data_IF_113439620074
#
_entry.id   IF_113439620074
#
_cell.length_a   1.000
_cell.length_b   1.000
_cell.length_c   1.000
_cell.angle_alpha   90.00
_cell.angle_beta   90.00
_cell.angle_gamma   90.00
#
_symmetry.space_group_name_H-M   'P 1'
#
loop_
_entity.id
_entity.type
_entity.pdbx_description
1 polymer ?
#
# COMPACT_ATOMS: atom_id res chain seq x y z
N UNK A 1 -23.84 7.39 6.90
CA UNK A 1 -24.36 7.92 8.12
C UNK A 1 -25.94 8.53 7.92
N UNK A 2 -26.88 6.99 7.81
CA UNK A 2 -27.75 6.80 9.21
C UNK A 2 -28.98 6.45 9.03
N UNK A 3 -29.30 5.27 8.53
CA UNK A 3 -30.25 4.62 9.09
C UNK A 3 -31.35 4.59 9.74
N UNK A 4 -30.97 4.37 11.30
CA UNK A 4 -31.53 4.20 12.40
C UNK A 4 -32.72 5.34 12.21
N UNK A 5 -32.21 6.47 12.35
CA UNK A 5 -33.28 7.83 12.52
C UNK A 5 -34.57 7.74 11.77
N UNK A 6 -34.54 7.75 10.31
CA UNK A 6 -35.58 7.19 9.64
C UNK A 6 -36.24 5.71 10.19
N UNK A 7 -35.82 5.34 10.47
CA UNK A 7 -36.99 4.21 11.68
C UNK A 7 -37.31 4.98 12.74
N UNK A 8 -36.41 5.39 13.31
CA UNK A 8 -37.03 5.75 14.50
C UNK A 8 -38.46 6.99 14.19
N UNK A 9 -38.12 7.80 13.33
CA UNK A 9 -39.21 8.60 13.16
C UNK A 9 -40.12 8.21 12.42
N UNK A 10 -40.31 6.91 11.40
CA UNK A 10 -41.25 6.14 11.14
C UNK A 10 -42.20 5.47 12.22
N UNK A 11 -41.25 4.48 13.48
CA UNK A 11 -41.80 3.63 14.31
C UNK A 11 -43.01 4.90 15.21
N UNK A 12 -42.39 6.42 15.12
CA UNK A 12 -43.17 7.30 15.84
C UNK A 12 -44.02 7.44 15.35
N UNK A 13 -44.21 8.15 13.77
CA UNK A 13 -45.57 8.00 13.48
C UNK A 13 -46.39 7.41 13.46
N UNK A 14 -46.28 5.71 13.28
CA UNK A 14 -47.33 5.00 13.58
C UNK A 14 -47.56 4.63 14.87
N UNK A 15 -46.65 4.97 15.89
CA UNK A 15 -47.56 4.69 17.49
C UNK A 15 -48.38 6.30 17.13
N UNK A 16 -48.17 7.02 17.16
CA UNK A 16 -48.68 8.48 17.40
C UNK A 16 -50.15 8.39 16.83
N UNK A 17 -50.49 8.35 15.10
CA UNK A 17 -51.46 7.98 14.59
C UNK A 17 -52.88 6.25 15.15
N UNK A 18 -51.75 5.60 15.65
CA UNK A 18 -52.50 4.05 16.33
C UNK A 18 -53.00 4.90 17.93
N UNK A 19 -52.27 5.63 18.17
CA UNK A 19 -52.89 6.47 20.14
C UNK A 19 -54.12 7.62 19.40
N UNK A 20 -53.63 8.44 18.62
CA UNK A 20 -54.63 9.10 18.16
C UNK A 20 -55.79 8.80 18.13
N UNK A 21 -56.06 7.99 17.15
CA UNK A 21 -57.17 6.88 16.34
C UNK A 21 -58.09 5.70 17.78
N UNK A 22 -57.01 5.48 18.33
CA UNK A 22 -57.32 4.81 19.81
C UNK A 22 -58.20 5.27 20.96
N UNK A 23 -57.70 6.72 21.06
CA UNK A 23 -58.14 7.37 22.26
C UNK A 23 -59.18 8.31 21.91
N UNK A 24 -58.97 8.90 20.51
CA UNK A 24 -60.00 9.93 20.24
C UNK A 24 -61.74 9.04 19.96
N UNK A 25 -62.76 10.08 19.97
CA UNK A 25 -64.05 10.18 20.16
C UNK A 25 -64.54 9.26 19.03
N UNK A 26 -65.52 8.96 18.63
CA UNK A 26 -65.71 7.70 17.16
C UNK A 26 -66.29 8.38 16.36
N UNK A 27 -66.92 9.86 16.55
CA UNK A 27 -67.15 11.21 15.82
C UNK A 27 -66.04 11.98 15.13
N UNK A 28 -64.70 11.70 15.74
CA UNK A 28 -63.26 12.53 15.76
C UNK A 28 -62.17 11.34 14.46
N UNK A 29 -62.85 9.80 14.89
CA UNK A 29 -62.30 9.01 14.27
C UNK A 29 -61.93 9.18 12.50
N UNK A 30 -60.63 9.99 12.46
CA UNK A 30 -60.65 9.72 10.69
C UNK A 30 -59.87 8.16 10.43
N UNK A 31 -59.45 7.10 10.71
CA UNK A 31 -59.25 5.56 10.80
C UNK A 31 -60.16 4.91 11.88
N UNK A 32 -60.81 4.39 11.84
CA UNK A 32 -61.92 3.57 12.88
C UNK A 32 -61.31 2.74 12.97
N UNK A 33 -61.09 2.38 14.48
CA UNK A 33 -60.43 0.95 14.53
C UNK A 33 -61.41 0.14 14.31
N UNK A 34 -62.54 0.15 13.67
CA UNK A 34 -63.52 -1.13 13.46
C UNK A 34 -63.12 -1.28 12.47
N UNK A 35 -62.45 -0.83 11.58
CA UNK A 35 -62.10 -0.53 10.00
C UNK A 35 -60.54 -1.25 9.92
N UNK A 36 -60.21 -1.55 11.29
CA UNK A 36 -58.69 -2.40 11.63
C UNK A 36 -57.32 -1.37 10.36
N UNK A 37 -57.59 0.37 10.70
CA UNK A 37 -56.96 1.19 10.23
C UNK A 37 -56.39 0.72 9.02
N UNK A 38 -57.80 1.08 7.88
CA UNK A 38 -57.85 0.85 6.39
C UNK A 38 -56.74 1.65 6.27
N UNK A 39 -56.99 3.19 6.58
CA UNK A 39 -56.30 4.30 5.56
C UNK A 39 -54.51 3.88 5.86
N UNK A 40 -54.41 3.81 7.59
CA UNK A 40 -52.78 3.23 7.60
C UNK A 40 -52.82 2.18 7.11
N UNK A 41 -53.29 1.40 6.57
CA UNK A 41 -53.04 0.08 5.68
C UNK A 41 -52.61 0.52 3.98
N UNK A 42 -53.54 1.15 3.39
CA UNK A 42 -53.66 2.14 2.24
C UNK A 42 -52.34 2.84 2.30
N UNK A 43 -51.80 3.75 2.75
CA UNK A 43 -50.49 4.33 3.05
C UNK A 43 -49.22 3.56 2.91
N UNK A 44 -49.40 2.71 3.72
CA UNK A 44 -47.90 2.09 3.90
C UNK A 44 -48.04 1.07 3.02
N UNK A 45 -48.80 0.31 1.95
CA UNK A 45 -49.11 -0.79 0.97
C UNK A 45 -48.70 0.61 -0.45
N UNK A 46 -48.91 1.75 -0.34
CA UNK A 46 -48.41 2.75 -1.42
C UNK A 46 -46.80 3.26 -1.31
N UNK A 47 -46.63 3.03 0.28
CA UNK A 47 -45.03 3.35 0.83
C UNK A 47 -44.32 2.54 0.03
N UNK A 48 -44.61 1.31 0.18
CA UNK A 48 -43.75 -0.53 -0.54
C UNK A 48 -44.03 0.17 -1.94
N UNK A 49 -44.84 0.19 -2.52
CA UNK A 49 -44.75 0.31 -4.04
C UNK A 49 -44.11 1.40 -4.62
N UNK A 50 -44.04 2.16 -4.06
CA UNK A 50 -42.76 3.86 -4.32
C UNK A 50 -41.50 3.55 -4.30
N UNK A 51 -41.13 2.73 -2.50
CA UNK A 51 -39.74 2.55 -2.32
C UNK A 51 -39.13 1.35 -3.83
N UNK A 52 -39.69 0.48 -4.25
CA UNK A 52 -39.32 -0.42 -5.06
C UNK A 52 -38.20 0.01 -6.55
N UNK A 53 -39.08 1.22 -6.95
CA UNK A 53 -38.19 1.91 -8.09
C UNK A 53 -37.59 2.50 -8.02
N UNK A 54 -37.48 3.55 -6.44
CA UNK A 54 -36.46 4.07 -6.03
C UNK A 54 -35.24 3.19 -5.48
N UNK A 55 -35.46 1.98 -5.12
CA UNK A 55 -34.68 1.41 -4.78
C UNK A 55 -33.28 0.91 -5.69
N UNK A 56 -34.67 0.56 -6.93
CA UNK A 56 -34.08 0.24 -8.42
C UNK A 56 -33.09 1.18 -8.92
N UNK A 57 -33.73 2.56 -9.02
CA UNK A 57 -32.61 3.35 -9.24
C UNK A 57 -31.44 3.42 -8.79
N UNK A 58 -31.26 3.50 -7.16
CA UNK A 58 -30.32 3.59 -6.50
C UNK A 58 -29.37 2.73 -6.86
N UNK A 59 -29.59 1.37 -6.79
CA UNK A 59 -28.98 0.11 -6.91
C UNK A 59 -28.66 0.38 -8.82
N UNK A 60 -29.09 0.86 -9.56
CA UNK A 60 -28.52 0.72 -10.99
C UNK A 60 -27.41 1.56 -10.77
N UNK A 61 -26.89 2.99 -9.78
CA UNK A 61 -26.40 3.47 -9.61
C UNK A 61 -25.11 3.34 -9.16
N UNK A 62 -26.12 2.36 -8.10
CA UNK A 62 -24.24 1.57 -7.03
C UNK A 62 -23.73 0.54 -8.13
N UNK A 63 -24.03 0.11 -8.99
CA UNK A 63 -23.65 -1.10 -9.85
C UNK A 63 -23.17 -0.17 -11.10
N UNK A 64 -23.30 0.60 -11.51
CA UNK A 64 -22.75 2.07 -12.26
C UNK A 64 -21.21 2.17 -11.63
N UNK A 65 -21.14 2.80 -10.81
CA UNK A 65 -20.16 2.88 -9.72
C UNK A 65 -19.16 1.66 -9.20
N UNK A 66 -19.59 0.37 -8.91
CA UNK A 66 -19.06 -0.91 -9.01
C UNK A 66 -18.37 -1.24 -9.93
N UNK A 67 -18.97 -1.24 -10.78
CA UNK A 67 -18.53 -1.27 -12.42
C UNK A 67 -17.08 -0.86 -12.54
N UNK A 68 -17.34 0.71 -12.56
CA UNK A 68 -15.88 1.53 -12.70
C UNK A 68 -15.30 1.37 -12.01
N UNK A 69 -15.27 1.30 -10.29
CA UNK A 69 -14.53 0.52 -9.67
C UNK A 69 -13.83 -0.67 -9.91
N UNK A 70 -14.44 -1.93 -10.03
CA UNK A 70 -13.87 -3.09 -10.41
C UNK A 70 -13.17 -3.19 -11.86
N UNK A 71 -13.36 -1.98 -12.56
CA UNK A 71 -12.84 -1.50 -14.34
C UNK A 71 -11.44 -0.63 -13.95
N UNK A 72 -11.45 0.00 -12.93
CA UNK A 72 -9.72 0.39 -12.97
C UNK A 72 -9.21 -0.57 -11.63
N UNK A 73 -9.49 -1.21 -11.17
CA UNK A 73 -9.30 -2.09 -10.18
C UNK A 73 -8.10 -3.24 -11.25
N UNK A 74 -8.65 -3.25 -12.29
CA UNK A 74 -8.76 -4.62 -13.33
C UNK A 74 -7.21 -3.80 -13.74
N UNK A 75 -7.35 -2.81 -14.10
CA UNK A 75 -6.42 -1.74 -15.06
C UNK A 75 -5.11 -1.55 -13.77
N UNK A 76 -5.38 -1.44 -12.55
CA UNK A 76 -4.34 -1.79 -12.01
C UNK A 76 -3.55 -2.37 -11.43
N UNK A 77 -4.05 -3.48 -11.34
CA UNK A 77 -3.58 -5.25 -11.54
C UNK A 77 -2.43 -5.51 -12.41
N UNK A 78 -3.07 -5.03 -13.95
CA UNK A 78 -2.35 -5.38 -14.63
C UNK A 78 -1.01 -4.63 -14.73
N UNK A 79 -0.81 -2.82 -14.43
CA UNK A 79 -0.17 -2.71 -14.95
C UNK A 79 0.48 -3.21 -13.79
N UNK A 80 0.54 -3.19 -12.23
CA UNK A 80 0.74 -4.00 -11.38
C UNK A 80 2.04 -5.19 -11.43
N UNK A 81 1.10 -6.08 -12.31
CA UNK A 81 2.02 -7.14 -13.35
C UNK A 81 2.94 -6.77 -14.16
N UNK A 82 2.76 -5.82 -15.07
CA UNK A 82 3.90 -5.31 -15.80
C UNK A 82 5.05 -4.72 -14.83
N UNK A 83 4.65 -3.74 -13.70
CA UNK A 83 5.42 -3.17 -13.11
C UNK A 83 6.97 -4.10 -12.64
N UNK A 84 5.78 -5.00 -11.76
CA UNK A 84 6.71 -6.22 -11.69
C UNK A 84 7.60 -7.30 -12.04
N UNK A 85 7.26 -7.45 -13.21
CA UNK A 85 8.18 -7.96 -14.29
C UNK A 85 9.08 -7.19 -14.66
N UNK A 86 8.75 -5.98 -15.03
CA UNK A 86 10.50 -4.92 -15.19
C UNK A 86 11.06 -4.77 -13.94
N UNK A 87 10.49 -4.79 -12.83
CA UNK A 87 11.65 -4.47 -11.47
C UNK A 87 12.45 -6.42 -11.35
N UNK A 88 11.83 -7.44 -11.95
CA UNK A 88 12.05 -8.35 -11.77
C UNK A 88 13.62 -8.79 -12.74
N UNK A 89 13.63 -8.04 -14.14
CA UNK A 89 14.01 -8.35 -14.88
C UNK A 89 15.55 -7.07 -14.97
N UNK A 90 15.39 -6.07 -14.68
CA UNK A 90 16.02 -5.31 -13.90
C UNK A 90 17.09 -5.85 -12.31
N UNK A 91 16.37 -5.87 -11.82
CA UNK A 91 16.91 -7.08 -10.82
C UNK A 91 17.85 -8.38 -11.19
N UNK A 92 17.40 -9.07 -11.77
CA UNK A 92 18.26 -9.99 -12.80
C UNK A 92 19.45 -9.49 -13.80
N UNK A 93 19.27 -8.33 -14.06
CA UNK A 93 20.11 -7.35 -14.99
C UNK A 93 21.44 -7.04 -13.77
N UNK A 94 20.75 -6.05 -13.16
CA UNK A 94 21.56 -5.94 -11.87
C UNK A 94 22.21 -6.87 -11.38
N UNK A 95 21.88 -8.09 -10.87
CA UNK A 95 22.44 -8.95 -9.98
C UNK A 95 23.62 -9.99 -11.42
N UNK A 96 22.96 -10.07 -12.43
CA UNK A 96 24.37 -10.14 -13.27
C UNK A 96 25.41 -9.28 -13.89
N UNK A 97 25.43 -7.71 -13.64
CA UNK A 97 26.28 -6.77 -13.73
C UNK A 97 27.57 -6.75 -12.42
N UNK A 98 26.80 -7.29 -11.23
CA UNK A 98 27.26 -7.16 -9.94
C UNK A 98 28.26 -8.28 -9.75
N UNK A 99 27.32 -9.37 -10.35
CA UNK A 99 28.03 -10.68 -10.13
C UNK A 99 29.68 -10.78 -11.23
N UNK A 100 29.99 -9.87 -12.66
CA UNK A 100 30.57 -9.74 -13.03
C UNK A 100 31.77 -8.89 -12.42
N UNK A 101 31.05 -7.70 -12.08
CA UNK A 101 32.16 -6.43 -11.41
C UNK A 101 32.72 -7.09 -9.73
N UNK A 102 32.14 -7.84 -8.87
CA UNK A 102 32.67 -8.69 -7.58
C UNK A 102 32.72 -10.47 -7.99
N UNK A 103 33.67 -10.83 -9.37
CA UNK A 103 33.66 -11.92 -9.58
C UNK A 103 34.95 -11.77 -8.40
N UNK A 104 35.20 -12.92 -7.49
CA UNK A 104 36.12 -13.04 -6.24
C UNK A 104 37.64 -12.84 -6.71
N UNK A 105 38.04 -13.32 -8.14
CA UNK A 105 39.37 -13.04 -8.97
C UNK A 105 39.35 -11.52 -9.25
N UNK A 106 38.51 -10.73 -9.21
CA UNK A 106 38.95 -9.20 -9.79
C UNK A 106 38.53 -8.75 -8.00
N UNK A 107 38.30 -8.91 -7.24
CA UNK A 107 38.51 -8.63 -5.75
C UNK A 107 39.78 -9.05 -5.43
N UNK A 108 40.40 -9.80 -5.85
CA UNK A 108 41.38 -11.02 -5.37
C UNK A 108 42.60 -10.32 -6.23
N UNK A 109 42.32 -9.73 -7.68
CA UNK A 109 43.34 -9.42 -8.19
C UNK A 109 43.50 -8.23 -7.64
N UNK A 110 43.00 -7.42 -7.47
CA UNK A 110 43.27 -5.72 -6.92
C UNK A 110 43.04 -5.94 -5.45
N UNK A 111 42.91 -6.65 -4.43
CA UNK A 111 43.49 -6.91 -3.22
C UNK A 111 44.97 -7.32 -3.18
N UNK A 112 45.71 -8.12 -4.08
CA UNK A 112 47.45 -8.51 -4.47
C UNK A 112 47.80 -8.00 -5.06
N UNK A 113 47.28 -6.74 -6.20
CA UNK A 113 47.95 -6.15 -6.62
C UNK A 113 48.55 -4.51 -5.68
N UNK A 114 47.27 -4.29 -4.90
CA UNK A 114 47.54 -3.34 -3.77
C UNK A 114 48.96 -3.93 -2.78
N UNK A 115 48.45 -5.19 -2.07
CA UNK A 115 49.67 -5.19 -1.33
C UNK A 115 50.90 -6.04 -2.05
N UNK A 116 51.04 -6.17 -2.79
CA UNK A 116 52.22 -6.38 -3.65
C UNK A 116 53.10 -4.97 -4.04
N UNK A 117 52.01 -3.65 -4.36
CA UNK A 117 52.61 -2.25 -4.44
C UNK A 117 53.33 -1.90 -2.95
N UNK A 118 52.49 -2.12 -2.00
CA UNK A 118 52.65 -1.75 -0.29
C UNK A 118 54.34 -2.94 -0.51
N UNK A 119 54.27 -3.80 -0.54
CA UNK A 119 56.18 -4.55 -0.58
C UNK A 119 56.72 -4.14 -0.76
N UNK A 120 56.70 -3.68 -2.10
CA UNK A 120 57.51 -3.02 -3.12
C UNK A 120 58.23 -1.81 -2.34
N UNK A 121 57.13 -1.06 -2.02
CA UNK A 121 57.33 0.01 -1.23
C UNK A 121 58.51 0.39 0.03
N UNK A 122 57.50 -1.37 0.63
CA UNK A 122 58.68 -1.40 1.93
C UNK A 122 59.90 -1.80 1.86
N UNK A 123 60.26 -2.85 0.25
CA UNK A 123 61.20 -2.65 0.18
C UNK A 123 62.34 -1.79 -0.22
N UNK A 124 61.67 -0.86 -1.34
CA UNK A 124 62.20 0.23 -1.57
C UNK A 124 62.71 1.12 0.05
N UNK A 125 62.08 1.54 0.66
CA UNK A 125 62.33 2.14 2.14
C UNK A 125 63.28 1.40 2.55
N UNK A 126 63.12 0.10 2.98
CA UNK A 126 64.36 -0.75 3.39
C UNK A 126 65.61 -0.85 2.91
N UNK A 127 65.85 -0.69 1.56
CA UNK A 127 66.88 -0.81 0.31
C UNK A 127 67.83 0.68 0.93
N UNK A 128 66.37 1.89 0.82
CA UNK A 128 67.11 3.20 0.80
C UNK A 128 67.87 3.19 2.28
N UNK A 129 67.29 2.67 3.49
CA UNK A 129 68.50 2.72 4.81
C UNK A 129 69.39 1.64 4.76
N UNK A 130 69.46 0.74 3.98
CA UNK A 130 70.51 -0.32 3.77
C UNK A 130 71.44 0.26 3.06
N UNK A 131 71.09 1.48 2.22
CA UNK A 131 72.08 2.10 1.54
C UNK A 131 72.62 3.40 2.42
N UNK A 132 72.06 4.21 2.80
CA UNK A 132 72.51 4.76 3.70
C UNK A 132 73.24 4.71 5.04
N UNK A 133 72.82 3.18 5.41
CA UNK A 133 73.29 2.55 6.62
C UNK A 133 75.01 2.11 5.85
N UNK A 134 74.95 1.62 4.78
CA UNK A 134 76.33 1.30 4.28
C UNK A 134 77.62 2.46 4.28
N UNK A 135 77.21 3.23 4.12
CA UNK A 135 78.13 4.51 4.08
C UNK A 135 78.81 5.06 4.94
N UNK A 136 77.78 4.63 6.23
CA UNK A 136 78.40 4.87 7.49
C UNK A 136 79.32 3.60 7.99
N UNK A 137 79.08 3.15 7.59
CA UNK A 137 79.77 1.28 8.20
C UNK A 137 81.17 1.49 7.07
N UNK A 138 81.22 1.52 5.68
CA UNK A 138 82.32 1.55 4.70
C UNK A 138 83.61 3.27 5.36
N UNK A 139 83.42 4.09 6.31
CA UNK A 139 83.74 5.04 6.81
C UNK A 139 84.67 4.57 8.13
N UNK A 140 84.31 3.54 8.69
CA UNK A 140 85.09 2.95 9.82
C UNK A 140 86.14 2.26 9.59
N UNK A 141 86.82 1.81 8.26
CA UNK A 141 87.82 1.23 8.57
C UNK A 141 89.45 2.17 8.41
N UNK A 142 90.13 2.26 10.11
CA UNK A 142 91.00 3.38 9.99
C UNK A 142 92.59 2.75 9.31
N UNK A 143 93.25 3.79 8.56
CA UNK A 143 93.73 3.92 7.65
C UNK A 143 95.21 3.15 8.63
N UNK A 144 95.88 2.07 7.82
CA UNK A 144 97.49 1.85 7.66
C UNK A 144 98.06 2.94 8.77
N UNK A 145 99.42 1.66 8.93
CA UNK A 145 100.00 1.00 8.05
C UNK A 145 100.66 -0.18 9.29
#
# INVERSE_FOLDING_TARGET
>A
MGTPRFLIWMSVFVVVWLAWNTFAPEAAQFDPRALNYTLLTLILSLQASYAAPLILLAQNRQDDRDRVALEQDRVQAERALADTEYLTREVAALRIALRDAATRDFIRSELRDLLEEMEVKGLEVRRREEDEGGDDVAERKPLAP
#
